data_IF_980735955418
#
_entry.id   IF_980735955418
#
_cell.length_a   1.000
_cell.length_b   1.000
_cell.length_c   1.000
_cell.angle_alpha   90.00
_cell.angle_beta   90.00
_cell.angle_gamma   90.00
#
_symmetry.space_group_name_H-M   'P 1'
#
loop_
_entity.id
_entity.type
_entity.pdbx_description
1 polymer ?
#
# COMPACT_ATOMS: atom_id res chain seq x y z
N UNK A 1 -26.41 -3.25 9.33
CA UNK A 1 -25.36 -2.26 9.78
C UNK A 1 -24.73 -0.81 8.43
N UNK A 2 -24.58 0.17 8.73
CA UNK A 2 -24.17 1.35 7.68
C UNK A 2 -23.26 2.07 8.25
N UNK A 3 -22.37 2.31 7.74
CA UNK A 3 -21.49 3.26 8.83
C UNK A 3 -20.85 4.60 7.59
N UNK A 4 -20.90 5.52 7.84
CA UNK A 4 -20.58 6.97 6.99
C UNK A 4 -19.28 7.65 7.83
N UNK A 5 -18.98 8.65 7.30
CA UNK A 5 -18.11 9.72 7.78
C UNK A 5 -18.81 10.73 8.41
N UNK A 6 -18.48 12.02 9.54
CA UNK A 6 -19.49 13.05 9.80
C UNK A 6 -19.80 13.90 8.72
N UNK A 7 -21.05 14.06 8.98
CA UNK A 7 -21.40 15.70 7.73
C UNK A 7 -20.44 16.57 8.06
N UNK A 8 -19.91 17.28 7.27
CA UNK A 8 -19.13 18.41 7.07
C UNK A 8 -17.89 17.99 5.73
N UNK A 9 -17.41 19.22 5.64
CA UNK A 9 -15.99 18.91 4.74
C UNK A 9 -16.55 18.46 3.30
N UNK A 10 -17.39 18.97 2.87
CA UNK A 10 -17.99 18.33 1.28
C UNK A 10 -18.76 17.26 1.45
N UNK A 11 -18.60 16.53 2.78
CA UNK A 11 -19.30 15.20 3.01
C UNK A 11 -21.03 15.66 2.65
N UNK A 12 -21.83 14.68 2.46
CA UNK A 12 -23.45 14.66 2.38
C UNK A 12 -24.13 14.43 3.76
N UNK A 13 -25.41 15.12 3.81
CA UNK A 13 -25.74 14.80 5.08
C UNK A 13 -26.96 14.04 5.36
N UNK A 14 -27.22 12.70 5.81
CA UNK A 14 -28.12 12.21 6.12
C UNK A 14 -29.57 12.83 6.14
N UNK A 15 -30.01 12.28 5.43
CA UNK A 15 -31.86 12.61 5.37
C UNK A 15 -32.60 12.11 6.75
N UNK A 16 -33.48 12.78 7.46
CA UNK A 16 -34.09 12.47 8.28
C UNK A 16 -34.97 11.35 8.10
N UNK A 17 -35.52 11.50 7.15
CA UNK A 17 -36.47 10.53 6.77
C UNK A 17 -35.59 8.63 7.14
N UNK A 18 -34.08 8.70 6.61
CA UNK A 18 -33.46 7.46 6.59
C UNK A 18 -32.99 7.12 8.28
N UNK A 19 -32.64 8.19 9.06
CA UNK A 19 -32.64 8.21 10.26
C UNK A 19 -34.00 7.81 10.87
N UNK A 20 -34.90 7.96 10.72
CA UNK A 20 -36.03 7.43 11.19
C UNK A 20 -36.18 5.60 11.68
N UNK A 21 -35.48 5.34 10.56
CA UNK A 21 -35.58 3.54 10.37
C UNK A 21 -34.35 2.78 10.96
N UNK A 22 -33.41 3.90 11.25
CA UNK A 22 -32.00 3.15 11.77
C UNK A 22 -31.83 4.05 13.25
N UNK A 23 -30.92 2.85 14.35
CA UNK A 23 -30.42 3.71 15.34
C UNK A 23 -28.89 4.44 14.97
N UNK A 24 -28.77 5.88 15.51
CA UNK A 24 -27.70 6.14 14.87
C UNK A 24 -26.53 6.34 15.94
N UNK A 25 -25.32 5.22 15.88
CA UNK A 25 -24.72 5.25 16.84
C UNK A 25 -22.85 6.22 16.29
N UNK A 26 -22.39 7.17 17.57
CA UNK A 26 -21.38 7.77 17.14
C UNK A 26 -19.94 7.09 17.46
N UNK A 27 -19.30 6.50 16.47
CA UNK A 27 -17.67 6.35 16.97
C UNK A 27 -16.52 7.25 16.66
N UNK A 28 -16.35 7.37 17.92
CA UNK A 28 -15.21 8.56 18.53
C UNK A 28 -13.70 8.10 17.70
N UNK A 29 -12.91 9.02 18.18
CA UNK A 29 -11.64 8.88 17.71
C UNK A 29 -11.04 8.08 19.20
N UNK A 30 -10.29 7.30 18.32
CA UNK A 30 -9.74 6.55 19.80
C UNK A 30 -8.62 7.41 20.71
N UNK A 31 -8.10 7.02 21.64
CA UNK A 31 -7.65 8.00 22.82
C UNK A 31 -5.92 7.40 22.38
N UNK A 32 -5.16 8.27 22.37
CA UNK A 32 -4.01 7.38 22.35
C UNK A 32 -3.73 5.92 23.24
N UNK A 33 -3.84 5.67 24.23
CA UNK A 33 -4.15 4.94 25.50
C UNK A 33 -4.76 3.58 24.59
N UNK A 34 -5.73 4.07 23.73
CA UNK A 34 -6.18 2.73 22.94
C UNK A 34 -5.85 2.61 21.63
N UNK A 35 -5.06 3.66 21.48
CA UNK A 35 -4.20 3.24 19.69
C UNK A 35 -2.98 2.21 20.29
N UNK A 36 -2.81 2.89 20.99
CA UNK A 36 -1.11 1.76 22.12
C UNK A 36 -1.51 0.50 22.22
N UNK A 37 -2.52 0.03 23.06
CA UNK A 37 -3.10 -1.08 23.34
C UNK A 37 -3.38 -1.60 22.21
N UNK A 38 -4.50 -1.38 21.30
CA UNK A 38 -4.41 -2.02 19.96
C UNK A 38 -3.39 -2.56 19.45
N UNK A 39 -2.45 -1.56 18.52
CA UNK A 39 -1.33 -1.78 17.78
C UNK A 39 -0.28 -2.69 18.60
N UNK A 40 0.18 -2.46 20.22
CA UNK A 40 0.92 -3.13 20.76
C UNK A 40 0.90 -4.61 20.91
N UNK A 41 -0.82 -4.54 20.81
CA UNK A 41 -1.29 -6.50 20.91
C UNK A 41 -1.23 -6.72 19.95
N UNK A 42 -1.51 -6.10 18.74
CA UNK A 42 -0.96 -6.74 17.09
C UNK A 42 0.41 -7.04 16.87
N UNK A 43 1.46 -6.00 17.28
CA UNK A 43 2.58 -6.59 16.94
C UNK A 43 3.49 -7.36 18.12
N UNK A 44 2.67 -7.44 19.25
CA UNK A 44 3.32 -8.38 20.27
C UNK A 44 2.98 -9.78 19.60
N UNK A 45 2.04 -9.76 18.96
CA UNK A 45 1.37 -11.27 18.51
C UNK A 45 2.30 -11.03 16.91
N UNK A 46 2.39 -10.59 16.55
CA UNK A 46 3.32 -10.66 15.65
C UNK A 46 5.23 -11.53 16.31
N UNK A 47 5.51 -10.90 16.37
CA UNK A 47 6.86 -10.97 17.37
C UNK A 47 6.84 -12.42 18.39
N UNK A 48 5.96 -12.85 18.68
CA UNK A 48 5.50 -14.38 19.46
C UNK A 48 5.92 -15.03 18.50
N UNK A 49 5.59 -14.98 17.65
CA UNK A 49 6.11 -16.12 16.33
C UNK A 49 7.39 -16.32 15.57
N UNK A 50 8.28 -16.92 16.51
CA UNK A 50 9.59 -17.10 16.93
C UNK A 50 10.31 -16.20 16.82
N UNK A 51 10.49 -15.19 17.30
CA UNK A 51 11.25 -14.19 17.03
C UNK A 51 11.69 -14.27 18.42
N UNK A 52 13.10 -13.78 18.25
CA UNK A 52 14.44 -13.67 19.75
C UNK A 52 13.01 -12.39 20.85
N UNK A 53 13.21 -12.80 22.11
CA UNK A 53 12.51 -12.08 23.55
C UNK A 53 12.19 -10.81 23.47
N UNK A 54 14.01 -10.18 22.95
CA UNK A 54 13.92 -8.95 22.82
C UNK A 54 13.06 -8.17 21.70
N UNK A 55 12.82 -8.62 21.11
CA UNK A 55 12.04 -7.89 20.24
C UNK A 55 10.36 -7.83 20.62
N UNK A 56 10.17 -8.49 21.69
CA UNK A 56 9.21 -8.59 22.09
C UNK A 56 9.15 -7.05 23.08
N UNK A 57 10.00 -6.74 23.73
CA UNK A 57 10.22 -5.45 24.47
C UNK A 57 9.99 -4.05 23.25
N UNK A 58 10.55 -4.23 22.55
CA UNK A 58 10.40 -3.61 21.34
C UNK A 58 9.32 -3.16 20.68
N UNK A 59 8.14 -3.77 20.85
CA UNK A 59 6.75 -4.02 20.11
C UNK A 59 5.96 -2.27 20.45
N UNK A 60 6.47 -1.82 22.26
CA UNK A 60 5.84 -0.66 22.88
C UNK A 60 6.46 0.04 22.89
N UNK A 61 7.99 -0.02 22.35
CA UNK A 61 8.62 1.60 22.02
C UNK A 61 8.01 1.95 20.44
N UNK A 62 8.03 0.55 19.62
CA UNK A 62 7.78 0.82 18.06
C UNK A 62 6.37 1.74 17.76
N UNK A 63 5.64 1.06 18.46
CA UNK A 63 4.41 1.58 18.45
C UNK A 63 3.88 2.99 19.25
N UNK A 64 4.84 3.55 19.69
CA UNK A 64 4.75 4.85 20.67
C UNK A 64 5.56 5.61 19.55
N UNK A 65 6.88 5.48 19.15
CA UNK A 65 7.32 5.87 18.03
C UNK A 65 6.79 5.95 16.82
N UNK A 66 5.83 5.18 16.43
CA UNK A 66 4.92 5.37 15.37
C UNK A 66 3.74 6.43 15.69
N UNK A 67 3.14 6.06 16.44
CA UNK A 67 1.66 6.70 17.32
C UNK A 67 2.66 8.98 17.49
N UNK A 68 3.63 9.18 17.64
CA UNK A 68 4.72 9.89 17.87
C UNK A 68 4.42 10.82 16.01
N UNK A 69 5.19 9.70 15.28
CA UNK A 69 5.13 10.02 13.92
C UNK A 69 3.69 10.80 13.51
N UNK A 70 2.85 9.59 13.72
CA UNK A 70 1.27 9.95 12.97
C UNK A 70 1.04 11.50 13.73
N UNK A 71 1.08 11.85 15.08
CA UNK A 71 0.44 12.57 15.24
C UNK A 71 1.04 13.90 14.84
N UNK A 72 2.25 14.23 14.85
CA UNK A 72 3.27 15.23 14.34
C UNK A 72 2.57 15.04 12.71
N UNK A 73 2.78 13.84 12.06
CA UNK A 73 2.60 14.13 10.56
C UNK A 73 0.95 15.11 10.19
N UNK A 74 0.28 14.68 11.03
CA UNK A 74 -1.21 14.90 11.14
C UNK A 74 -1.41 16.97 11.54
N UNK A 75 -0.60 17.09 12.50
CA UNK A 75 -0.58 18.48 13.23
C UNK A 75 0.35 19.87 12.24
N UNK A 76 1.42 18.86 11.52
CA UNK A 76 2.50 19.21 10.64
C UNK A 76 2.05 19.22 8.99
N UNK A 77 1.69 18.63 8.62
CA UNK A 77 1.07 18.36 7.56
C UNK A 77 -0.14 18.46 6.97
N UNK A 78 -0.61 19.94 6.72
CA UNK A 78 -1.98 20.12 6.65
C UNK A 78 -2.52 19.95 5.25
N UNK A 79 -3.69 19.75 5.27
CA UNK A 79 -4.20 19.74 3.63
C UNK A 79 -4.42 20.95 3.23
N UNK A 80 -3.98 21.30 2.03
CA UNK A 80 -4.40 23.07 1.47
C UNK A 80 -4.17 22.69 -0.27
N UNK A 81 -4.87 23.28 -0.98
CA UNK A 81 -5.33 23.63 -2.32
C UNK A 81 -4.01 22.99 -2.86
N UNK A 82 -2.75 23.21 -2.98
CA UNK A 82 -2.01 22.95 -3.33
C UNK A 82 -1.13 20.82 -3.37
N UNK A 83 -1.98 20.98 -2.06
CA UNK A 83 -1.22 19.44 -1.16
C UNK A 83 -2.50 19.16 -0.84
N UNK A 84 -3.48 18.87 -1.38
CA UNK A 84 -4.83 18.27 -0.90
C UNK A 84 -4.85 16.73 -0.36
N UNK A 85 -3.26 15.89 -1.16
CA UNK A 85 -3.28 14.85 -0.86
C UNK A 85 -2.71 14.59 0.84
N UNK A 86 -2.25 15.44 1.21
CA UNK A 86 -2.00 14.97 2.53
C UNK A 86 -2.83 15.03 3.89
N UNK A 87 -4.12 13.58 3.62
CA UNK A 87 -4.72 13.55 4.45
C UNK A 87 -4.04 12.37 4.99
N UNK A 88 -3.53 12.24 6.21
CA UNK A 88 -3.11 11.16 7.20
C UNK A 88 -4.45 10.36 7.92
N UNK A 89 -4.82 9.11 8.75
CA UNK A 89 -5.53 8.83 8.99
C UNK A 89 -4.80 7.53 10.05
N UNK A 90 -5.51 6.92 10.68
CA UNK A 90 -5.28 5.58 11.50
C UNK A 90 -5.35 4.55 10.52
N UNK A 91 -5.76 4.39 8.72
CA UNK A 91 -5.49 3.41 8.43
C UNK A 91 -3.86 3.72 7.96
N UNK A 92 -3.07 4.58 7.63
CA UNK A 92 -1.83 5.03 7.75
C UNK A 92 -0.82 4.17 8.65
N UNK A 93 -0.93 4.83 10.14
CA UNK A 93 -0.72 3.82 11.61
C UNK A 93 -0.82 2.21 11.15
N UNK A 94 -1.58 1.98 10.65
CA UNK A 94 -1.90 0.57 10.60
C UNK A 94 -1.29 -0.11 8.79
N UNK A 95 -1.01 0.72 8.17
CA UNK A 95 -0.27 0.13 7.49
C UNK A 95 1.36 0.05 7.43
N UNK A 96 1.90 1.12 8.30
CA UNK A 96 3.31 1.11 8.86
C UNK A 96 3.13 -0.38 9.74
N UNK A 97 2.52 -0.81 10.29
CA UNK A 97 2.49 -1.85 11.55
C UNK A 97 2.29 -3.57 11.08
N UNK A 98 1.07 -3.15 9.31
CA UNK A 98 1.20 -4.11 8.31
C UNK A 98 2.53 -4.29 8.14
N UNK A 99 3.61 -3.36 7.40
CA UNK A 99 4.63 -3.11 6.53
C UNK A 99 5.60 -3.78 7.50
N UNK A 100 5.76 -3.74 8.76
CA UNK A 100 7.07 -3.95 9.63
C UNK A 100 6.57 -5.79 9.92
N UNK A 101 5.31 -6.08 9.95
CA UNK A 101 5.15 -7.72 10.07
C UNK A 101 5.04 -8.41 8.79
N UNK A 102 5.69 -7.88 7.91
CA UNK A 102 6.51 -8.72 6.36
C UNK A 102 7.07 -9.23 6.73
N UNK A 103 8.66 -9.07 7.65
CA UNK A 103 9.81 -9.59 8.20
C UNK A 103 9.43 -11.00 8.40
N UNK A 104 10.27 -12.03 8.23
CA UNK A 104 9.98 -13.25 9.03
C UNK A 104 11.10 -12.96 9.72
N UNK A 105 10.66 -13.81 11.27
CA UNK A 105 11.64 -14.28 12.46
C UNK A 105 13.22 -14.63 11.47
N UNK A 106 13.49 -15.61 11.10
CA UNK A 106 14.60 -16.11 10.43
C UNK A 106 15.24 -14.73 9.95
N UNK A 107 14.57 -13.82 9.75
CA UNK A 107 15.89 -12.53 9.05
C UNK A 107 15.56 -11.11 9.94
N UNK A 108 15.62 -11.32 11.34
CA UNK A 108 15.30 -10.54 12.00
C UNK A 108 16.24 -11.14 13.03
N UNK A 109 17.39 -10.30 13.27
CA UNK A 109 18.32 -11.00 14.21
C UNK A 109 18.97 -9.68 15.06
N UNK A 110 19.29 -8.53 14.07
CA UNK A 110 19.62 -7.12 15.33
C UNK A 110 18.55 -6.03 15.53
N UNK A 111 18.34 -5.71 16.90
CA UNK A 111 17.36 -4.61 16.96
C UNK A 111 17.32 -3.23 16.68
N UNK A 112 19.33 -3.02 15.55
CA UNK A 112 19.37 -2.09 14.85
C UNK A 112 18.04 -1.95 13.16
N UNK A 113 18.44 -3.06 13.22
CA UNK A 113 17.64 -3.93 11.87
C UNK A 113 16.03 -3.62 11.72
N UNK A 114 15.17 -3.55 12.77
CA UNK A 114 13.94 -3.07 13.23
C UNK A 114 13.77 -1.91 13.34
N UNK A 115 14.69 -1.00 13.75
CA UNK A 115 14.62 0.29 13.70
C UNK A 115 14.44 0.81 12.60
N UNK A 116 15.90 0.26 11.40
CA UNK A 116 15.74 0.38 10.12
C UNK A 116 14.11 0.16 9.32
N UNK A 117 14.28 -0.82 9.31
CA UNK A 117 12.68 -1.58 9.51
C UNK A 117 11.65 -0.76 9.40
N UNK A 118 11.33 0.04 10.34
CA UNK A 118 10.74 1.01 10.90
C UNK A 118 10.96 2.42 10.15
N UNK A 119 11.76 2.84 10.07
CA UNK A 119 12.39 4.05 9.55
C UNK A 119 11.72 3.75 8.04
N UNK A 120 12.11 2.57 7.33
CA UNK A 120 11.76 2.27 5.82
C UNK A 120 10.14 2.37 5.69
N UNK A 121 9.43 1.61 6.47
CA UNK A 121 8.01 1.31 6.95
C UNK A 121 7.22 3.11 6.51
N UNK A 122 7.93 3.77 7.93
CA UNK A 122 7.25 5.11 8.02
C UNK A 122 8.03 5.94 6.66
N UNK A 123 8.81 6.28 5.96
CA UNK A 123 8.89 6.61 4.68
C UNK A 123 7.99 5.92 3.70
N UNK A 124 7.70 4.96 3.25
CA UNK A 124 6.81 4.38 2.52
C UNK A 124 5.31 5.00 2.53
N UNK A 125 4.83 5.49 4.00
CA UNK A 125 3.32 5.46 4.43
C UNK A 125 3.45 6.83 4.05
N UNK A 126 4.39 7.77 4.71
CA UNK A 126 4.32 9.08 5.05
C UNK A 126 4.85 9.92 4.40
N UNK A 127 6.26 9.80 3.99
CA UNK A 127 7.01 10.78 3.23
C UNK A 127 7.05 10.82 1.77
N UNK A 128 6.43 9.40 1.07
CA UNK A 128 6.50 9.03 -0.31
C UNK A 128 5.06 10.02 -0.39
N UNK A 129 4.19 10.68 0.09
CA UNK A 129 3.36 11.35 -0.35
C UNK A 129 3.64 12.74 0.21
N UNK A 130 4.67 13.24 0.61
CA UNK A 130 5.21 14.47 0.47
C UNK A 130 5.59 14.71 -0.98
N UNK A 131 5.41 16.40 -1.30
CA UNK A 131 5.67 16.88 -2.52
C UNK A 131 6.61 17.75 -2.09
N UNK A 132 7.17 18.49 -1.71
CA UNK A 132 8.12 20.22 -1.20
C UNK A 132 8.68 19.74 -0.22
N UNK A 133 10.10 20.32 -1.00
CA UNK A 133 11.53 20.21 -0.44
C UNK A 133 11.83 20.56 1.47
N UNK A 134 10.82 21.48 1.36
CA UNK A 134 10.57 21.96 2.86
C UNK A 134 9.93 21.33 3.99
N UNK A 135 8.58 20.65 3.97
CA UNK A 135 7.88 19.13 4.19
C UNK A 135 8.64 17.98 4.63
N UNK A 136 9.58 17.48 3.10
CA UNK A 136 10.37 16.22 3.31
C UNK A 136 11.30 16.64 4.55
N UNK A 137 12.53 17.50 4.67
CA UNK A 137 12.94 18.27 5.61
C UNK A 137 12.90 18.27 6.78
N UNK A 138 11.80 18.91 7.33
CA UNK A 138 10.54 18.59 8.71
C UNK A 138 10.14 17.00 9.11
N UNK A 139 9.86 16.57 7.90
CA UNK A 139 9.82 14.91 8.15
C UNK A 139 10.93 14.41 8.37
N UNK A 140 11.81 14.56 7.90
CA UNK A 140 13.33 13.37 7.97
C UNK A 140 13.57 13.92 9.64
N UNK A 141 13.62 15.50 10.02
CA UNK A 141 14.07 15.77 11.72
C UNK A 141 12.85 15.41 12.49
N UNK A 142 11.44 15.21 11.95
CA UNK A 142 11.00 14.51 12.61
C UNK A 142 11.49 12.68 13.14
N UNK A 143 11.85 12.83 12.07
CA UNK A 143 12.52 10.68 12.40
C UNK A 143 13.19 10.66 13.34
N UNK A 144 14.27 11.86 13.31
CA UNK A 144 15.66 12.11 13.46
C UNK A 144 15.41 12.38 15.11
N UNK A 145 14.61 13.01 15.61
CA UNK A 145 13.76 13.40 16.89
C UNK A 145 12.93 12.57 17.64
N UNK A 146 12.24 11.47 17.07
CA UNK A 146 11.57 10.43 17.32
C UNK A 146 12.86 8.84 17.52
N UNK A 147 13.58 9.12 17.11
CA UNK A 147 14.86 8.10 17.27
C UNK A 147 15.86 7.92 18.15
N UNK A 148 15.78 9.57 18.15
CA UNK A 148 16.60 10.28 19.54
C UNK A 148 15.63 10.41 21.35
N UNK A 149 14.55 10.40 20.85
CA UNK A 149 13.31 10.60 22.12
C UNK A 149 13.15 9.57 22.63
N UNK A 150 12.94 8.20 21.36
CA UNK A 150 11.91 7.52 21.90
C UNK A 150 12.59 5.96 22.07
N UNK A 151 13.45 5.73 20.75
CA UNK A 151 14.02 4.69 20.37
C UNK A 151 15.60 4.87 21.48
N UNK A 152 16.07 5.99 21.37
CA UNK A 152 17.03 6.46 22.41
C UNK A 152 18.35 6.03 21.82
N UNK A 153 18.52 6.64 20.28
CA UNK A 153 19.35 5.99 19.81
C UNK A 153 19.35 7.54 18.53
N UNK A 154 20.77 7.20 17.71
CA UNK A 154 21.11 8.16 16.98
C UNK A 154 21.04 7.66 15.32
N UNK A 155 20.20 8.42 14.97
CA UNK A 155 19.71 7.63 13.48
C UNK A 155 21.01 7.70 12.76
N UNK A 156 22.34 8.69 12.59
CA UNK A 156 23.57 8.59 12.49
C UNK A 156 24.34 7.17 13.04
N UNK A 157 23.99 6.71 13.79
CA UNK A 157 24.80 5.12 14.41
C UNK A 157 23.72 4.29 13.37
N UNK A 158 22.68 3.99 13.28
CA UNK A 158 21.73 3.15 12.63
C UNK A 158 21.69 3.13 11.61
N UNK A 159 22.00 3.66 10.55
CA UNK A 159 22.15 4.72 9.19
C UNK A 159 23.79 4.84 8.90
N UNK A 160 24.41 4.30 9.36
CA UNK A 160 25.99 4.27 9.35
C UNK A 160 26.65 3.59 7.99
N UNK A 161 26.03 2.54 7.74
CA UNK A 161 26.38 2.13 6.32
C UNK A 161 25.60 2.79 5.01
N UNK A 162 25.19 3.41 5.58
CA UNK A 162 24.19 4.31 4.12
C UNK A 162 24.78 5.80 3.84
N UNK A 163 25.38 6.43 4.89
CA UNK A 163 26.40 7.58 4.86
C UNK A 163 27.78 7.71 4.65
N UNK A 164 28.40 8.02 3.53
CA UNK A 164 29.76 7.94 3.33
C UNK A 164 30.89 8.97 4.26
N UNK A 165 29.57 10.33 4.88
CA UNK A 165 30.57 11.23 5.62
C UNK A 165 29.93 11.24 7.04
N UNK A 166 29.40 9.76 7.26
CA UNK A 166 29.20 9.65 8.66
C UNK A 166 27.75 10.42 9.20
N UNK A 167 27.20 11.54 8.88
CA UNK A 167 26.27 12.47 8.87
C UNK A 167 25.32 11.76 7.65
N UNK A 168 24.18 11.19 8.33
CA UNK A 168 22.79 10.52 7.53
C UNK A 168 21.94 12.03 7.39
N UNK A 169 21.71 12.46 5.73
CA UNK A 169 20.93 13.14 5.19
C UNK A 169 19.42 12.45 4.52
N UNK A 170 18.69 13.09 4.44
CA UNK A 170 17.34 12.45 4.08
C UNK A 170 17.70 11.80 2.63
N UNK A 171 18.13 12.02 1.95
CA UNK A 171 19.06 11.13 0.07
C UNK A 171 19.41 10.01 0.76
N UNK A 172 20.03 9.75 1.72
CA UNK A 172 20.63 8.78 2.16
C UNK A 172 19.50 7.57 2.55
N UNK A 173 18.42 7.91 3.30
CA UNK A 173 17.85 6.82 3.67
C UNK A 173 16.80 6.48 2.01
N UNK A 174 17.08 7.00 0.79
CA UNK A 174 16.39 6.53 -0.11
C UNK A 174 17.13 5.76 -0.21
N UNK A 175 18.67 5.50 -0.06
CA UNK A 175 18.80 3.87 -0.07
C UNK A 175 18.56 2.69 0.58
N UNK A 176 18.06 2.96 1.77
CA UNK A 176 17.13 2.44 2.80
C UNK A 176 15.91 1.06 2.03
N UNK A 177 16.30 0.44 1.18
CA UNK A 177 15.49 -0.38 0.30
C UNK A 177 14.73 -1.73 1.37
N UNK A 178 13.66 -2.01 1.69
CA UNK A 178 13.31 -3.57 2.12
C UNK A 178 12.69 -4.28 0.78
N UNK A 179 12.73 -5.26 0.44
CA UNK A 179 11.85 -6.14 -0.63
C UNK A 179 12.32 -7.52 -0.09
N UNK A 180 11.63 -8.18 -1.17
CA UNK A 180 11.44 -9.68 -0.94
C UNK A 180 12.01 -10.39 -2.51
N UNK A 181 13.34 -9.49 -3.01
CA UNK A 181 13.61 -9.75 -4.35
C UNK A 181 14.63 -9.70 -4.84
N UNK A 182 15.57 -9.86 -3.53
CA UNK A 182 17.05 -10.53 -3.80
C UNK A 182 17.28 -12.07 -3.12
N UNK A 183 16.40 -12.35 -2.17
CA UNK A 183 16.55 -13.37 -1.66
C UNK A 183 16.05 -14.91 -2.72
N UNK A 184 16.38 -15.95 -2.88
CA UNK A 184 15.38 -17.05 -3.83
C UNK A 184 13.85 -17.54 -3.39
N UNK A 185 14.19 -17.00 -1.99
CA UNK A 185 12.92 -17.73 -0.63
C UNK A 185 11.89 -16.56 -0.95
N UNK A 186 12.37 -15.50 -1.73
CA UNK A 186 11.10 -14.50 -1.55
C UNK A 186 10.67 -13.81 -0.39
N UNK A 187 11.38 -13.37 0.87
CA UNK A 187 11.50 -13.18 1.92
C UNK A 187 11.44 -11.92 1.73
N UNK A 188 10.82 -11.22 2.45
CA UNK A 188 10.66 -9.43 3.04
C UNK A 188 12.37 -9.23 3.89
N UNK A 189 13.15 -8.50 2.82
CA UNK A 189 14.47 -8.42 3.77
C UNK A 189 14.94 -7.18 3.66
N UNK A 190 16.19 -6.80 4.53
CA UNK A 190 16.69 -5.24 4.31
C UNK A 190 17.39 -5.75 3.17
N UNK A 191 18.21 -4.22 1.92
CA UNK A 191 18.95 -4.48 0.81
C UNK A 191 20.14 -4.35 0.74
N UNK A 192 21.21 -4.94 1.08
CA UNK A 192 22.29 -4.26 1.90
C UNK A 192 23.46 -4.09 0.53
N UNK A 193 23.37 -5.42 -0.53
CA UNK A 193 23.95 -4.83 -1.52
C UNK A 193 23.38 -4.45 -2.99
N UNK A 194 23.85 -3.47 -2.65
CA UNK A 194 23.10 -2.45 -3.92
C UNK A 194 23.72 -2.94 -5.91
N UNK A 195 24.54 -3.63 -5.83
CA UNK A 195 25.28 -3.93 -6.89
C UNK A 195 24.56 -5.19 -7.30
N UNK A 196 24.14 -6.25 -6.47
CA UNK A 196 23.31 -7.05 -6.25
C UNK A 196 22.09 -7.05 -6.79
N UNK A 197 21.16 -5.77 -6.29
CA UNK A 197 20.16 -5.27 -6.57
C UNK A 197 20.11 -4.88 -8.01
N UNK A 198 20.67 -4.22 -8.29
CA UNK A 198 21.10 -4.29 -10.01
C UNK A 198 20.96 -5.08 -10.84
N UNK A 199 21.43 -6.03 -10.52
CA UNK A 199 22.24 -7.05 -11.52
C UNK A 199 20.80 -8.13 -11.34
N UNK A 200 19.92 -8.44 -10.11
CA UNK A 200 18.56 -9.18 -10.09
C UNK A 200 17.76 -8.35 -10.31
N UNK A 201 17.70 -7.33 -10.56
CA UNK A 201 16.61 -6.63 -11.28
C UNK A 201 16.78 -6.27 -13.17
N UNK A 202 18.24 -6.30 -13.26
CA UNK A 202 18.70 -6.51 -15.00
C UNK A 202 17.90 -8.32 -15.01
N UNK A 203 18.04 -8.94 -14.35
CA UNK A 203 17.85 -10.55 -14.77
C UNK A 203 16.10 -10.67 -14.67
N UNK A 204 15.41 -10.12 -13.47
CA UNK A 204 14.01 -9.95 -14.06
C UNK A 204 13.53 -9.25 -15.00
N UNK A 205 14.11 -8.04 -15.52
CA UNK A 205 13.82 -7.90 -17.22
C UNK A 205 14.11 -8.48 -17.92
N UNK A 206 15.27 -9.42 -18.30
CA UNK A 206 15.29 -10.27 -19.00
C UNK A 206 14.23 -11.03 -19.29
N UNK A 207 13.82 -11.80 -18.05
CA UNK A 207 13.47 -13.20 -17.88
C UNK A 207 11.72 -12.44 -18.45
N UNK A 208 11.33 -11.62 -17.88
CA UNK A 208 10.15 -10.83 -18.79
C UNK A 208 9.41 -10.37 -20.24
N UNK A 209 11.19 -9.96 -20.62
CA UNK A 209 11.43 -9.73 -22.11
C UNK A 209 11.07 -10.72 -22.70
N UNK A 210 11.60 -12.62 -22.31
CA UNK A 210 11.49 -13.34 -23.07
C UNK A 210 10.54 -13.95 -23.35
N UNK A 211 9.57 -13.71 -21.91
CA UNK A 211 8.12 -14.28 -21.94
C UNK A 211 7.58 -13.57 -22.83
N UNK A 212 6.82 -11.94 -22.27
CA UNK A 212 6.36 -11.17 -22.49
C UNK A 212 5.86 -11.39 -24.36
N UNK A 213 5.23 -10.79 -24.83
CA UNK A 213 4.68 -10.41 -26.15
C UNK A 213 5.25 -8.59 -26.41
N UNK A 214 5.05 -8.02 -25.20
CA UNK A 214 5.82 -6.65 -25.61
C UNK A 214 6.40 -6.69 -24.33
N UNK A 215 7.87 -6.48 -25.07
CA UNK A 215 9.05 -5.99 -24.15
C UNK A 215 9.65 -4.79 -23.83
N UNK A 216 9.85 -4.56 -22.96
CA UNK A 216 10.10 -3.46 -21.99
C UNK A 216 11.54 -2.97 -22.01
N UNK A 217 12.13 -2.23 -22.92
CA UNK A 217 13.89 -1.55 -22.84
C UNK A 217 13.89 -0.48 -21.77
N UNK A 218 13.93 -1.07 -20.23
CA UNK A 218 13.95 -0.45 -19.19
C UNK A 218 15.69 -0.22 -19.06
N UNK A 219 16.07 1.01 -17.89
CA UNK A 219 17.76 0.82 -17.78
C UNK A 219 17.34 1.08 -16.36
N UNK A 220 18.46 -0.05 -15.92
CA UNK A 220 18.13 0.15 -14.11
C UNK A 220 18.94 0.96 -13.66
N UNK A 221 18.55 1.98 -13.79
CA UNK A 221 19.17 3.49 -12.38
C UNK A 221 18.30 3.47 -11.12
N UNK A 222 18.93 3.85 -10.36
CA UNK A 222 18.30 4.15 -9.15
C UNK A 222 16.78 4.62 -8.82
N UNK A 223 16.71 5.65 -9.66
CA UNK A 223 14.42 6.25 -9.64
C UNK A 223 13.94 4.69 -10.08
N UNK A 224 14.29 4.54 -11.17
CA UNK A 224 13.65 3.06 -11.67
C UNK A 224 13.51 1.73 -10.35
N UNK A 225 14.82 1.39 -9.98
CA UNK A 225 14.31 0.68 -8.94
C UNK A 225 13.97 0.62 -7.72
N UNK A 226 13.97 1.92 -7.06
CA UNK A 226 13.35 2.92 -6.11
C UNK A 226 11.35 2.61 -6.65
N UNK A 227 11.19 3.17 -7.64
CA UNK A 227 9.50 2.89 -7.82
C UNK A 227 9.40 1.33 -8.51
N UNK A 228 10.11 0.59 -8.86
CA UNK A 228 9.66 -1.04 -8.71
C UNK A 228 10.00 -1.55 -7.10
N UNK A 229 10.45 -0.82 -6.80
CA UNK A 229 10.89 -1.54 -5.14
C UNK A 229 9.59 -1.40 -4.08
N UNK A 230 9.06 0.36 -4.65
CA UNK A 230 7.54 0.71 -3.82
C UNK A 230 6.34 -0.12 -4.27
N UNK A 231 6.30 -0.23 -5.52
CA UNK A 231 5.36 -1.27 -6.21
C UNK A 231 4.93 -2.57 -5.69
N UNK A 232 6.27 -3.25 -5.75
CA UNK A 232 6.74 -4.68 -5.39
C UNK A 232 6.22 -4.54 -3.45
N UNK A 233 6.52 -3.63 -2.39
CA UNK A 233 5.72 -3.56 -1.58
C UNK A 233 4.66 -3.38 -0.99
N UNK A 234 3.82 -2.46 -1.71
CA UNK A 234 2.43 -2.91 -2.16
C UNK A 234 1.87 -3.89 -2.34
N UNK A 235 2.10 -4.71 -3.60
CA UNK A 235 1.83 -6.11 -3.97
C UNK A 235 1.88 -7.33 -3.17
N UNK A 236 3.06 -6.89 -2.05
CA UNK A 236 2.84 -7.85 -1.13
C UNK A 236 1.87 -7.50 0.38
N UNK A 237 1.04 -6.88 0.33
CA UNK A 237 0.29 -6.40 1.56
C UNK A 237 -1.10 -6.66 0.60
N UNK A 238 -2.11 -7.67 1.97
CA UNK A 238 -3.32 -8.00 1.45
C UNK A 238 -4.12 -6.42 1.23
N UNK A 239 -5.35 -6.73 0.04
CA UNK A 239 -5.73 -5.85 0.15
C UNK A 239 -5.07 -4.42 -0.77
N UNK A 240 -3.85 -4.67 -0.93
CA UNK A 240 -2.41 -3.27 -1.81
C UNK A 240 -3.58 -2.57 -2.53
N UNK A 241 -2.99 -1.38 -2.24
CA UNK A 241 -3.18 -0.25 -3.84
C UNK A 241 -2.12 0.64 -3.66
N UNK A 242 -2.10 1.25 -5.03
CA UNK A 242 -1.00 2.42 -4.89
C UNK A 242 -1.97 3.22 -5.60
N UNK A 243 -1.67 4.67 -5.81
CA UNK A 243 -1.84 5.84 -7.15
C UNK A 243 -0.64 5.98 -7.21
N UNK A 244 -0.21 6.03 -8.71
CA UNK A 244 1.23 6.19 -9.25
C UNK A 244 1.03 7.74 -10.16
N UNK A 245 1.46 8.91 -9.50
CA UNK A 245 1.44 9.89 -9.65
C UNK A 245 2.81 10.44 -11.06
N UNK A 246 2.93 11.36 -11.21
CA UNK A 246 3.90 11.64 -11.88
C UNK A 246 3.67 12.15 -13.99
N UNK A 247 4.77 12.76 -13.58
CA UNK A 247 4.92 13.38 -15.28
C UNK A 247 4.30 12.11 -16.49
N UNK A 248 3.97 12.48 -17.74
CA UNK A 248 4.22 11.56 -18.47
C UNK A 248 5.47 10.60 -19.31
N UNK A 249 6.00 9.32 -19.25
CA UNK A 249 7.27 8.97 -19.67
C UNK A 249 8.58 8.73 -18.04
N UNK A 250 7.55 8.46 -17.15
CA UNK A 250 8.12 8.86 -15.77
C UNK A 250 8.28 7.05 -15.69
N UNK A 251 8.42 5.98 -16.35
CA UNK A 251 8.39 4.71 -16.94
C UNK A 251 7.28 4.11 -15.57
N UNK A 252 6.22 4.63 -15.48
CA UNK A 252 5.66 4.00 -14.39
C UNK A 252 4.79 2.86 -14.25
N UNK A 253 4.10 2.86 -15.77
CA UNK A 253 3.46 1.70 -16.07
C UNK A 253 4.60 0.42 -16.00
N UNK A 254 5.67 0.60 -16.52
CA UNK A 254 6.31 -0.41 -17.02
C UNK A 254 7.20 -1.01 -15.48
N UNK A 255 7.41 0.31 -14.63
CA UNK A 255 7.59 -0.20 -13.25
C UNK A 255 6.77 -1.24 -12.70
N UNK A 256 5.26 -0.85 -12.74
CA UNK A 256 4.43 -1.79 -12.38
C UNK A 256 4.25 -2.94 -12.88
N UNK A 257 4.25 -3.16 -14.29
CA UNK A 257 4.16 -4.50 -14.86
C UNK A 257 5.55 -5.72 -14.96
N UNK A 258 6.93 -5.07 -14.24
CA UNK A 258 7.76 -5.42 -14.14
C UNK A 258 7.97 -5.94 -11.86
N UNK A 259 7.47 -5.06 -11.30
CA UNK A 259 6.94 -5.81 -9.90
C UNK A 259 5.46 -6.46 -10.07
N UNK A 260 4.79 -6.67 -11.16
CA UNK A 260 4.08 -7.55 -10.95
C UNK A 260 4.79 -9.16 -11.94
N UNK A 261 5.48 -8.80 -12.19
CA UNK A 261 6.34 -10.04 -12.95
C UNK A 261 7.25 -10.54 -11.35
N UNK A 262 8.04 -9.71 -10.59
CA UNK A 262 8.96 -10.29 -9.66
C UNK A 262 7.86 -11.04 -8.99
N UNK A 263 6.51 -10.53 -8.74
CA UNK A 263 6.23 -11.08 -7.23
C UNK A 263 4.61 -12.03 -8.37
N UNK A 264 4.69 -12.62 -9.19
CA UNK A 264 4.30 -13.65 -10.06
C UNK A 264 3.25 -13.02 -9.91
N UNK A 265 2.55 -11.93 -10.12
CA UNK A 265 1.06 -11.64 -10.32
C UNK A 265 0.40 -11.52 -11.85
N UNK A 266 -0.42 -11.87 -11.85
CA UNK A 266 -0.95 -12.04 -13.43
C UNK A 266 -1.30 -10.47 -13.27
N UNK A 267 -1.09 -9.56 -14.46
CA UNK A 267 -1.38 -8.21 -15.08
C UNK A 267 -2.77 -8.47 -15.92
N UNK A 268 -3.94 -7.97 -15.02
CA UNK A 268 -5.02 -7.08 -15.75
C UNK A 268 -5.40 -6.08 -16.11
N UNK A 269 -5.10 -5.84 -17.55
CA UNK A 269 -4.97 -4.34 -18.21
C UNK A 269 -6.11 -4.27 -18.93
N UNK A 270 -7.09 -3.16 -19.03
CA UNK A 270 -8.56 -3.02 -19.90
C UNK A 270 -8.29 -2.56 -21.19
N UNK A 271 -8.70 -2.83 -22.24
CA UNK A 271 -8.05 -2.65 -23.35
C UNK A 271 -9.49 -2.29 -23.88
N UNK A 272 -9.14 -0.58 -24.28
CA UNK A 272 -10.10 0.44 -24.74
C UNK A 272 -10.60 0.36 -26.09
N UNK A 273 -11.63 -0.02 -26.51
CA UNK A 273 -11.71 -0.04 -28.20
C UNK A 273 -13.06 1.21 -28.26
N UNK A 274 -13.31 1.84 -30.14
CA UNK A 274 -13.77 3.02 -29.47
C UNK A 274 -15.45 3.05 -29.36
N UNK A 275 -15.90 1.92 -28.78
CA UNK A 275 -17.08 1.30 -28.41
C UNK A 275 -17.27 0.89 -26.96
N UNK A 276 -15.98 0.58 -26.48
CA UNK A 276 -15.88 0.87 -25.10
C UNK A 276 -16.77 1.48 -23.93
N UNK A 277 -18.05 0.99 -23.67
CA UNK A 277 -18.90 1.62 -22.27
C UNK A 277 -19.04 0.98 -21.19
N UNK A 278 -20.13 1.21 -20.81
CA UNK A 278 -20.65 0.57 -19.37
C UNK A 278 -20.55 -0.67 -19.29
N UNK A 279 -21.22 -1.41 -20.44
CA UNK A 279 -21.24 -2.87 -20.31
C UNK A 279 -20.22 -3.70 -20.49
N UNK A 280 -18.92 -2.82 -21.26
CA UNK A 280 -17.79 -3.66 -20.62
C UNK A 280 -17.23 -3.97 -19.69
N UNK A 281 -17.02 -2.30 -19.39
CA UNK A 281 -16.93 -2.25 -18.01
C UNK A 281 -17.21 -3.31 -16.95
N UNK A 282 -18.16 -3.17 -16.88
CA UNK A 282 -19.02 -4.21 -16.04
C UNK A 282 -18.42 -6.00 -16.31
N UNK A 283 -18.51 -6.33 -17.57
CA UNK A 283 -17.74 -7.52 -18.26
C UNK A 283 -16.76 -7.52 -17.75
N UNK A 284 -15.68 -6.23 -17.65
CA UNK A 284 -14.11 -6.83 -17.12
C UNK A 284 -13.91 -6.76 -15.80
N UNK A 285 -14.69 -6.24 -14.24
CA UNK A 285 -14.68 -6.47 -13.45
C UNK A 285 -15.21 -7.32 -13.18
N UNK A 286 -16.05 -8.40 -13.70
CA UNK A 286 -16.74 -9.30 -13.71
C UNK A 286 -15.47 -10.52 -13.85
N UNK A 287 -14.73 -10.79 -15.50
CA UNK A 287 -13.89 -11.43 -15.48
C UNK A 287 -12.93 -11.30 -14.59
N UNK A 288 -11.96 -10.17 -13.75
CA UNK A 288 -11.52 -9.87 -12.75
C UNK A 288 -11.67 -10.85 -11.52
N UNK A 289 -13.21 -10.30 -11.05
CA UNK A 289 -12.96 -10.95 -9.77
C UNK A 289 -13.51 -12.78 -9.75
N UNK A 290 -13.87 -12.96 -10.81
CA UNK A 290 -14.26 -14.30 -11.26
C UNK A 290 -12.67 -15.11 -10.92
N UNK A 291 -11.80 -14.30 -11.83
CA UNK A 291 -10.35 -15.02 -11.82
C UNK A 291 -9.41 -14.53 -10.37
N UNK A 292 -9.74 -13.98 -9.32
CA UNK A 292 -9.01 -13.53 -8.32
C UNK A 292 -10.03 -14.32 -7.38
N UNK A 293 -11.24 -14.43 -7.11
CA UNK A 293 -12.27 -15.26 -6.70
C UNK A 293 -12.39 -16.47 -6.55
N UNK A 294 -12.79 -17.26 -7.60
CA UNK A 294 -12.80 -18.24 -8.27
C UNK A 294 -11.52 -19.00 -8.21
N UNK A 295 -10.29 -18.63 -9.09
CA UNK A 295 -9.15 -19.79 -9.39
C UNK A 295 -8.53 -19.22 -8.94
N UNK A 296 -8.46 -18.18 -7.49
CA UNK A 296 -7.27 -18.35 -6.68
C UNK A 296 -6.44 -17.46 -6.95
N UNK A 297 -6.07 -16.80 -8.47
CA UNK A 297 -4.87 -16.62 -8.85
C UNK A 297 -4.57 -14.65 -8.36
N UNK A 298 -3.57 -14.66 -7.74
CA UNK A 298 -3.00 -13.18 -7.55
C UNK A 298 -2.91 -12.41 -8.63
N UNK A 299 -3.50 -11.43 -8.52
CA UNK A 299 -3.94 -10.71 -10.17
C UNK A 299 -3.22 -8.99 -9.24
N UNK A 300 -2.72 -7.99 -10.53
CA UNK A 300 -2.80 -7.32 -10.38
C UNK A 300 -3.91 -6.26 -11.30
N UNK A 301 -4.58 -5.56 -10.87
CA UNK A 301 -5.49 -4.49 -12.01
C UNK A 301 -4.20 -3.56 -12.21
N UNK A 302 -4.30 -3.23 -13.55
CA UNK A 302 -3.75 -1.85 -14.12
C UNK A 302 -4.59 -1.37 -14.80
N UNK A 303 -4.57 0.02 -14.43
CA UNK A 303 -5.59 1.00 -14.87
C UNK A 303 -4.83 2.52 -15.16
N UNK A 304 -5.10 2.93 -16.31
CA UNK A 304 -4.68 4.09 -16.62
C UNK A 304 -5.72 5.44 -16.64
N UNK A 305 -5.33 6.67 -16.54
CA UNK A 305 -6.05 7.63 -16.54
C UNK A 305 -7.16 7.79 -18.08
N UNK A 306 -6.67 7.33 -18.88
CA UNK A 306 -7.09 7.47 -20.33
C UNK A 306 -7.76 6.63 -20.42
N UNK A 307 -7.95 5.39 -18.89
CA UNK A 307 -9.12 4.17 -19.31
C UNK A 307 -10.65 4.40 -18.53
N UNK A 308 -10.40 5.96 -17.88
CA UNK A 308 -11.69 6.36 -17.18
C UNK A 308 -12.45 7.17 -17.71
N UNK A 309 -13.11 6.58 -18.74
CA UNK A 309 -14.06 7.43 -19.52
C UNK A 309 -15.52 7.72 -19.00
N UNK A 310 -15.97 7.25 -18.15
CA UNK A 310 -17.07 7.37 -17.20
C UNK A 310 -16.91 7.61 -15.78
N UNK A 311 -17.70 8.30 -15.30
CA UNK A 311 -17.45 8.37 -14.02
C UNK A 311 -17.74 7.12 -13.12
N UNK A 312 -19.06 7.13 -13.33
CA UNK A 312 -19.44 5.07 -12.97
C UNK A 312 -17.95 4.40 -12.95
N UNK A 313 -16.97 4.55 -13.49
CA UNK A 313 -15.94 3.63 -13.51
C UNK A 313 -15.50 3.85 -12.16
N UNK A 314 -14.82 4.93 -12.12
CA UNK A 314 -14.54 5.43 -10.83
C UNK A 314 -15.22 5.17 -9.30
N UNK A 315 -16.73 4.93 -9.33
CA UNK A 315 -17.14 4.73 -8.10
C UNK A 315 -17.19 3.03 -8.51
N UNK A 316 -17.27 2.05 -9.36
CA UNK A 316 -17.36 0.53 -9.05
C UNK A 316 -15.73 0.51 -8.88
N UNK A 317 -14.70 1.34 -8.83
CA UNK A 317 -13.32 1.13 -7.77
C UNK A 317 -13.78 1.47 -6.75
N UNK A 318 -14.06 2.14 -6.54
CA UNK A 318 -13.87 2.68 -5.13
C UNK A 318 -15.02 1.93 -4.38
N UNK A 319 -16.24 1.42 -4.55
CA UNK A 319 -16.45 -0.06 -4.06
C UNK A 319 -15.70 -1.37 -3.97
N UNK A 320 -15.09 -1.42 -5.48
CA UNK A 320 -14.14 -2.72 -4.93
C UNK A 320 -13.12 -2.28 -4.03
N UNK A 321 -12.67 -1.37 -3.70
CA UNK A 321 -11.53 -1.14 -2.89
C UNK A 321 -12.28 -0.94 -1.69
N UNK A 322 -13.04 -0.60 -1.19
CA UNK A 322 -13.58 -0.62 -0.06
C UNK A 322 -14.71 -1.47 1.06
N UNK A 323 -14.87 -2.38 -0.15
CA UNK A 323 -15.90 -3.68 0.05
C UNK A 323 -15.77 -4.79 -0.62
N UNK A 324 -15.00 -4.89 -1.85
CA UNK A 324 -14.62 -6.07 -2.41
C UNK A 324 -15.41 -6.60 -3.28
N UNK A 325 -16.82 -5.53 -3.58
CA UNK A 325 -18.03 -5.98 -4.29
C UNK A 325 -18.34 -4.87 -4.93
N UNK A 326 -19.08 -5.14 -6.45
CA UNK A 326 -19.75 -3.80 -7.39
C UNK A 326 -21.23 -4.62 -7.30
N UNK A 327 -22.33 -3.01 -6.50
CA UNK A 327 -23.46 -3.75 -6.16
C UNK A 327 -24.13 -4.26 -7.93
N UNK A 328 -25.29 -5.08 -7.72
CA UNK A 328 -26.05 -5.15 -8.99
C UNK A 328 -25.34 -5.59 -10.01
N UNK A 329 -23.47 -6.09 -10.01
CA UNK A 329 -22.56 -6.80 -11.12
C UNK A 329 -23.30 -8.20 -11.71
N UNK A 330 -23.64 -8.86 -10.62
CA UNK A 330 -23.86 -10.43 -10.98
C UNK A 330 -25.24 -10.32 -11.10
N UNK A 331 -26.25 -10.90 -12.29
CA UNK A 331 -27.42 -11.02 -11.92
C UNK A 331 -27.43 -12.46 -10.76
N UNK A 332 -29.08 -12.17 -10.52
CA UNK A 332 -29.57 -13.36 -9.33
C UNK A 332 -29.31 -14.79 -9.49
N UNK A 333 -28.84 -15.60 -10.66
CA UNK A 333 -28.65 -17.01 -11.35
C UNK A 333 -27.33 -17.32 -11.18
N UNK A 334 -26.74 -16.15 -11.84
CA UNK A 334 -24.82 -16.30 -11.72
C UNK A 334 -24.69 -16.04 -10.80
N UNK A 335 -25.56 -15.34 -9.55
CA UNK A 335 -24.81 -15.01 -8.08
C UNK A 335 -24.91 -16.38 -7.18
N UNK A 336 -26.02 -17.23 -7.57
CA UNK A 336 -26.71 -18.50 -6.87
C UNK A 336 -25.17 -19.86 -7.33
N UNK A 337 -24.97 -20.03 -8.48
CA UNK A 337 -24.13 -20.62 -8.85
C UNK A 337 -22.70 -20.22 -8.92
N UNK A 338 -22.21 -19.03 -8.41
CA UNK A 338 -21.16 -18.61 -7.85
C UNK A 338 -20.80 -18.62 -6.53
N UNK A 339 -21.95 -19.14 -5.89
CA UNK A 339 -21.91 -18.92 -4.14
C UNK A 339 -21.73 -20.97 -4.46
N UNK A 340 -22.04 -21.43 -4.95
CA UNK A 340 -22.27 -23.01 -5.31
C UNK A 340 -20.93 -23.67 -4.81
N UNK A 341 -20.09 -22.33 -6.22
CA UNK A 341 -18.68 -22.75 -6.87
C UNK A 341 -17.94 -22.62 -5.26
N UNK A 342 -17.96 -21.34 -4.73
CA UNK A 342 -17.15 -20.77 -3.67
C UNK A 342 -17.31 -22.15 -2.26
N UNK A 343 -18.12 -22.27 -2.37
CA UNK A 343 -19.06 -23.16 -1.62
C UNK A 343 -18.08 -24.42 -1.48
N UNK A 344 -17.73 -24.78 -2.79
CA UNK A 344 -17.04 -26.15 -2.80
C UNK A 344 -15.58 -25.78 -2.53
N UNK A 345 -15.41 -24.70 -3.19
CA UNK A 345 -13.73 -24.08 -2.94
C UNK A 345 -13.57 -24.50 -1.60
N UNK A 346 -14.28 -23.54 -0.63
CA UNK A 346 -14.15 -23.83 0.78
C UNK A 346 -14.24 -24.78 1.61
N UNK A 347 -15.13 -26.13 1.49
CA UNK A 347 -15.17 -27.23 1.74
C UNK A 347 -13.51 -28.15 1.13
N UNK A 348 -13.43 -27.53 0.25
CA UNK A 348 -11.98 -28.27 0.04
C UNK A 348 -10.64 -28.43 0.83
N UNK A 349 -10.30 -26.77 0.73
CA UNK A 349 -9.55 -25.99 1.60
C UNK A 349 -9.41 -25.76 2.53
N UNK A 350 -9.33 -26.61 3.68
CA UNK A 350 -9.70 -26.02 5.38
C UNK A 350 -8.89 -24.69 5.29
N UNK A 351 -8.07 -24.03 4.96
CA UNK A 351 -7.04 -22.92 5.20
C UNK A 351 -8.09 -21.42 4.32
N UNK A 352 -8.82 -21.72 3.74
CA UNK A 352 -9.11 -19.86 2.93
C UNK A 352 -10.30 -19.44 3.57
N UNK A 353 -9.84 -18.95 4.84
CA UNK A 353 -10.91 -17.77 5.09
C UNK A 353 -11.52 -16.46 3.93
N UNK A 354 -12.13 -17.16 3.47
CA UNK A 354 -12.88 -16.40 2.06
C UNK A 354 -11.97 -14.61 1.40
N UNK A 355 -11.56 -15.17 0.70
CA UNK A 355 -10.58 -14.63 -0.43
C UNK A 355 -11.61 -14.04 -1.35
N UNK A 356 -12.06 -12.40 -0.79
CA UNK A 356 -12.05 -11.56 -1.96
C UNK A 356 -10.88 -10.31 -1.61
N UNK A 357 -9.71 -10.91 -0.89
CA UNK A 357 -8.44 -9.87 -0.23
C UNK A 357 -7.37 -10.10 -1.36
N UNK A 358 -7.41 -10.75 -2.38
CA UNK A 358 -6.26 -10.97 -3.53
C UNK A 358 -6.13 -9.85 -4.46
N UNK A 359 -7.19 -9.18 -4.47
CA UNK A 359 -7.01 -7.94 -5.69
C UNK A 359 -5.97 -6.77 -5.29
N UNK A 360 -5.05 -7.24 -5.73
CA UNK A 360 -4.50 -5.61 -5.16
C UNK A 360 -4.51 -4.73 -5.84
N UNK A 361 -5.33 -3.63 -6.06
CA UNK A 361 -5.37 -2.66 -7.55
C UNK A 361 -4.40 -1.12 -7.59
N UNK A 362 -3.53 -1.07 -8.68
CA UNK A 362 -3.15 0.07 -9.00
C UNK A 362 -3.42 0.72 -9.84
N UNK A 363 -3.39 2.11 -9.53
CA UNK A 363 -4.28 3.00 -10.30
C UNK A 363 -3.27 4.58 -10.52
N UNK A 364 -3.69 4.94 -11.12
CA UNK A 364 -2.72 6.28 -12.16
C UNK A 364 -3.65 7.45 -12.27
N UNK A 365 -2.99 8.69 -11.58
CA UNK A 365 -3.20 10.12 -12.40
C UNK A 365 -2.40 10.78 -13.03
N UNK A 366 -2.59 11.39 -14.09
CA UNK A 366 -1.89 12.67 -14.69
C UNK A 366 -2.06 14.30 -13.63
N UNK A 367 -0.88 14.96 -13.76
CA UNK A 367 -0.74 15.73 -12.92
C UNK A 367 -2.33 17.24 -12.99
N UNK A 368 -2.07 17.98 -11.86
CA UNK A 368 -3.33 18.59 -11.17
C UNK A 368 -3.85 17.60 -10.41
N UNK A 369 -3.73 17.48 -8.75
CA UNK A 369 -4.89 17.59 -7.96
C UNK A 369 -6.25 18.19 -8.46
N UNK A 370 -7.05 16.86 -8.57
CA UNK A 370 -8.21 17.15 -8.68
C UNK A 370 -9.24 16.27 -8.26
N UNK A 371 -9.27 16.42 -7.23
CA UNK A 371 -10.25 16.11 -6.07
C UNK A 371 -10.15 17.70 -4.87
N UNK A 372 -10.42 18.73 -5.87
CA UNK A 372 -10.89 20.15 -4.90
C UNK A 372 -12.46 19.82 -6.00
N UNK A 373 -13.45 19.85 -4.78
CA UNK A 373 -15.38 20.36 -5.07
C UNK A 373 -15.41 20.55 -6.50
N UNK A 374 -16.46 19.12 -6.79
CA UNK A 374 -17.31 19.46 -7.92
C UNK A 374 -18.37 20.56 -6.97
N UNK A 375 -18.38 21.65 -6.60
CA UNK A 375 -19.48 22.76 -6.70
C UNK A 375 -19.21 23.61 -7.08
N UNK A 376 -19.51 23.60 -8.31
CA UNK A 376 -20.10 25.25 -8.88
C UNK A 376 -20.84 24.80 -10.40
#
# INVERSE_FOLDING_TARGET
>A
MAAMGPPGGGRNNITSRLTRHTNVLGVNEFDDQTMLKIFTTITDAHFSNGFEPQFMRLSKILVQATLHVYKLSISTFLPTPAKSHYIFNLRDFARVIKGIRLIPSSNMKEEDKLMRLWIHEVYRVFYDRLTMTEDENYFFDIIRQTCSDIFRTNIDKILSHLSLSGRVTDNDIRNLLFGNYIQDDSCYDEVTDYKLLIKRMENYLNDYNTISKTPMNLVMFKYAIEHISRVARVLLQDNGHALLVGVGGSGRQSATRLASHIADHELFVIEITRTYGVNEWRDDIKRLLLKTGLEAKSTVFLITDNQLKHESFMEDISMLLNSGDVPNLFPPDEKAELIDKVQNIVRLEVSLILVFEKCTLLFWSYGDILLANIST
#
